data_IF_027500632541
#
_entry.id   IF_027500632541
#
_cell.length_a   1.000
_cell.length_b   1.000
_cell.length_c   1.000
_cell.angle_alpha   90.00
_cell.angle_beta   90.00
_cell.angle_gamma   90.00
#
_symmetry.space_group_name_H-M   'P 1'
#
loop_
_entity.id
_entity.type
_entity.pdbx_description
1 polymer ?
#
# COMPACT_ATOMS: atom_id res chain seq x y z
N UNK A 1 -18.69 1.86 28.66
CA UNK A 1 -19.93 1.42 28.14
C UNK A 1 -20.25 0.32 28.04
N UNK A 2 -21.12 -0.66 28.72
CA UNK A 2 -21.21 -2.32 28.08
C UNK A 2 -22.07 -2.23 27.47
N UNK A 3 -22.19 -2.69 25.95
CA UNK A 3 -22.52 -3.23 24.84
C UNK A 3 -23.34 -4.34 25.21
N UNK A 4 -24.61 -4.30 25.80
CA UNK A 4 -25.46 -5.19 25.84
C UNK A 4 -25.31 -6.43 24.30
N UNK A 5 -24.85 -7.17 23.98
CA UNK A 5 -25.09 -7.98 22.88
C UNK A 5 -26.88 -8.67 23.50
N UNK A 6 -27.88 -7.51 22.68
CA UNK A 6 -29.10 -7.93 22.35
C UNK A 6 -29.16 -9.51 21.81
N UNK A 7 -29.51 -10.51 22.42
CA UNK A 7 -30.06 -12.16 21.78
C UNK A 7 -30.39 -11.86 20.65
N UNK A 8 -30.43 -12.50 19.08
CA UNK A 8 -31.04 -11.92 17.98
C UNK A 8 -32.66 -12.97 18.21
N UNK A 9 -33.46 -12.51 17.81
CA UNK A 9 -34.69 -12.46 17.83
C UNK A 9 -35.31 -12.50 16.02
N UNK A 10 -35.99 -12.74 15.81
CA UNK A 10 -36.94 -13.07 14.19
C UNK A 10 -37.95 -11.60 14.45
N UNK A 11 -37.91 -10.50 13.50
CA UNK A 11 -38.77 -9.80 13.67
C UNK A 11 -40.20 -9.91 13.39
N UNK A 12 -40.32 -10.99 12.47
CA UNK A 12 -41.73 -11.49 12.38
C UNK A 12 -42.31 -12.06 13.66
N UNK A 13 -41.76 -13.23 13.79
CA UNK A 13 -42.75 -14.00 15.46
C UNK A 13 -41.92 -13.56 16.66
N UNK A 14 -40.72 -12.91 16.39
CA UNK A 14 -40.11 -12.83 18.12
C UNK A 14 -39.38 -13.35 19.00
N UNK A 15 -39.10 -14.82 18.60
CA UNK A 15 -38.80 -16.02 18.70
C UNK A 15 -37.06 -16.18 18.91
N UNK A 16 -36.79 -16.31 19.81
CA UNK A 16 -35.32 -16.39 20.10
C UNK A 16 -34.32 -17.12 19.02
N UNK A 17 -33.55 -16.67 18.12
CA UNK A 17 -32.45 -17.45 17.12
C UNK A 17 -31.46 -17.84 17.42
N UNK A 18 -30.85 -19.05 17.39
CA UNK A 18 -29.55 -19.77 17.14
C UNK A 18 -29.06 -19.45 16.07
N UNK A 19 -27.54 -19.02 16.24
CA UNK A 19 -26.49 -19.48 14.85
C UNK A 19 -26.51 -20.69 13.88
N UNK A 20 -27.29 -21.60 14.74
CA UNK A 20 -27.50 -22.97 14.23
C UNK A 20 -28.99 -22.81 13.12
N UNK A 21 -29.83 -21.95 13.31
CA UNK A 21 -30.78 -21.90 12.79
C UNK A 21 -30.61 -20.97 11.39
N UNK A 22 -29.46 -20.61 11.32
CA UNK A 22 -29.49 -19.02 10.39
C UNK A 22 -28.45 -20.08 9.18
N UNK A 23 -29.26 -20.05 8.01
CA UNK A 23 -28.68 -20.60 7.16
C UNK A 23 -28.48 -19.74 5.80
N UNK A 24 -27.54 -19.51 4.79
CA UNK A 24 -27.88 -19.03 3.54
C UNK A 24 -28.60 -19.43 2.76
N UNK A 25 -29.90 -19.13 1.78
CA UNK A 25 -30.79 -19.41 1.20
C UNK A 25 -30.29 -19.35 -0.22
N UNK A 26 -29.21 -20.61 -0.73
CA UNK A 26 -29.02 -20.58 -1.71
C UNK A 26 -30.12 -20.17 -2.83
N UNK A 27 -30.85 -21.29 -2.63
CA UNK A 27 -31.97 -20.98 -4.03
C UNK A 27 -32.44 -19.86 -4.17
N UNK A 28 -33.49 -19.36 -2.88
CA UNK A 28 -33.28 -17.76 -2.92
C UNK A 28 -32.66 -16.48 -3.51
N UNK A 29 -31.49 -16.62 -3.28
CA UNK A 29 -30.14 -16.58 -4.24
C UNK A 29 -30.39 -16.26 -5.43
N UNK A 30 -30.15 -17.68 -6.05
CA UNK A 30 -30.40 -17.78 -7.45
C UNK A 30 -31.50 -17.34 -7.76
N UNK A 31 -32.52 -17.66 -7.82
CA UNK A 31 -33.98 -16.85 -8.27
C UNK A 31 -33.99 -15.47 -8.63
N UNK A 32 -33.35 -14.29 -7.22
CA UNK A 32 -33.28 -12.82 -7.01
C UNK A 32 -32.12 -12.65 -8.38
N UNK A 33 -30.83 -13.36 -8.12
CA UNK A 33 -29.82 -13.82 -9.03
C UNK A 33 -30.49 -13.42 -11.12
N UNK A 34 -31.60 -14.25 -10.97
CA UNK A 34 -31.84 -13.97 -12.62
C UNK A 34 -33.01 -13.67 -12.80
N UNK A 35 -33.65 -12.40 -12.14
CA UNK A 35 -34.07 -11.38 -12.06
C UNK A 35 -33.83 -10.41 -13.38
N UNK A 36 -34.73 -10.23 -14.50
CA UNK A 36 -33.83 -9.49 -15.25
C UNK A 36 -34.51 -7.87 -14.69
N UNK A 37 -33.69 -7.07 -15.12
CA UNK A 37 -33.86 -5.46 -14.91
C UNK A 37 -33.41 -4.83 -16.26
N UNK A 38 -33.54 -3.39 -16.25
CA UNK A 38 -32.92 -2.67 -17.22
C UNK A 38 -32.03 -2.18 -16.18
N UNK A 39 -30.58 -1.25 -16.95
CA UNK A 39 -29.54 -0.67 -16.58
C UNK A 39 -30.22 0.89 -15.15
N UNK A 40 -29.54 1.04 -14.27
CA UNK A 40 -30.00 2.42 -13.66
C UNK A 40 -29.47 3.53 -14.24
N UNK A 41 -28.78 3.74 -15.13
CA UNK A 41 -28.07 4.70 -15.64
C UNK A 41 -29.32 4.83 -17.23
N UNK A 42 -29.97 4.64 -17.02
CA UNK A 42 -31.14 4.16 -18.38
C UNK A 42 -30.25 4.27 -19.55
N UNK A 43 -29.38 3.07 -19.97
CA UNK A 43 -28.52 2.55 -21.36
C UNK A 43 -29.58 1.61 -21.86
N UNK A 44 -29.67 1.11 -23.28
CA UNK A 44 -30.02 0.16 -23.68
C UNK A 44 -29.84 -1.31 -23.32
N UNK A 45 -29.10 -1.33 -22.26
CA UNK A 45 -28.77 -2.63 -21.32
C UNK A 45 -30.05 -3.39 -20.68
N UNK A 46 -30.53 -4.17 -21.03
CA UNK A 46 -30.85 -5.52 -20.34
C UNK A 46 -30.94 -6.74 -20.32
N UNK A 47 -30.69 -7.01 -18.72
CA UNK A 47 -30.74 -8.83 -18.31
C UNK A 47 -30.48 -9.01 -16.71
N UNK A 48 -30.23 -10.30 -16.66
CA UNK A 48 -30.37 -10.72 -15.01
C UNK A 48 -29.11 -9.71 -14.48
N UNK A 49 -29.56 -9.98 -13.11
CA UNK A 49 -29.01 -9.16 -11.96
C UNK A 49 -27.85 -9.61 -11.70
N UNK A 50 -27.27 -10.65 -11.96
CA UNK A 50 -26.12 -11.33 -11.68
C UNK A 50 -25.06 -10.42 -12.79
N UNK A 51 -25.49 -10.03 -13.82
CA UNK A 51 -24.49 -9.51 -14.77
C UNK A 51 -24.53 -7.73 -14.59
N UNK A 52 -25.78 -6.98 -13.74
CA UNK A 52 -25.12 -5.77 -13.42
C UNK A 52 -23.89 -5.29 -13.45
N UNK A 53 -23.10 -5.72 -12.27
CA UNK A 53 -21.72 -5.50 -11.66
C UNK A 53 -20.79 -5.19 -13.08
N UNK A 54 -21.02 -6.72 -13.77
CA UNK A 54 -19.83 -6.34 -15.29
C UNK A 54 -20.41 -5.71 -16.31
N UNK A 55 -21.58 -5.59 -16.25
CA UNK A 55 -22.19 -3.87 -17.36
C UNK A 55 -21.94 -2.50 -16.36
N UNK A 56 -21.78 -2.84 -15.20
CA UNK A 56 -21.77 -1.39 -14.97
C UNK A 56 -20.35 -0.93 -14.99
N UNK A 57 -19.14 -1.25 -15.14
CA UNK A 57 -17.87 -1.19 -16.18
C UNK A 57 -18.30 -0.97 -16.61
N UNK A 58 -18.47 -1.31 -17.85
CA UNK A 58 -18.41 -0.78 -19.51
C UNK A 58 -19.46 -0.20 -19.90
N UNK A 59 -20.71 0.48 -18.76
CA UNK A 59 -22.06 1.16 -18.85
C UNK A 59 -21.30 2.60 -19.98
N UNK A 60 -22.23 2.74 -20.90
CA UNK A 60 -21.35 3.83 -21.80
C UNK A 60 -21.99 5.28 -20.79
N UNK A 61 -23.05 5.13 -20.52
CA UNK A 61 -23.92 6.54 -20.08
C UNK A 61 -23.06 6.67 -18.43
N UNK A 62 -22.53 5.44 -17.69
CA UNK A 62 -21.95 5.62 -16.35
C UNK A 62 -21.13 7.14 -16.30
N UNK A 63 -21.16 8.01 -14.91
CA UNK A 63 -20.38 9.12 -15.16
C UNK A 63 -19.60 8.83 -14.48
N UNK A 64 -18.31 8.71 -14.79
CA UNK A 64 -16.96 8.85 -14.76
C UNK A 64 -15.70 9.97 -14.91
N UNK A 65 -14.87 9.92 -13.79
CA UNK A 65 -13.79 11.26 -14.38
C UNK A 65 -12.89 10.75 -15.31
N UNK A 66 -12.54 11.81 -15.80
CA UNK A 66 -11.30 11.99 -16.58
C UNK A 66 -9.76 11.02 -16.00
N UNK A 67 -9.20 10.33 -16.46
CA UNK A 67 -7.34 9.78 -16.41
C UNK A 67 -6.97 10.73 -15.90
N UNK A 68 -7.01 12.23 -15.88
CA UNK A 68 -5.88 13.13 -15.94
C UNK A 68 -6.49 13.81 -14.44
N UNK A 69 -7.49 13.25 -13.50
CA UNK A 69 -8.37 14.02 -12.38
C UNK A 69 -7.21 14.36 -11.44
N UNK A 70 -6.32 13.25 -11.42
CA UNK A 70 -4.87 13.54 -10.06
C UNK A 70 -4.44 14.45 -10.53
N UNK A 71 -4.38 14.83 -11.86
CA UNK A 71 -2.84 16.34 -12.02
C UNK A 71 -3.94 17.77 -12.65
N UNK A 72 -5.09 17.06 -12.51
CA UNK A 72 -5.82 18.77 -12.72
C UNK A 72 -6.74 18.88 -13.45
N UNK A 73 -7.24 17.79 -14.69
CA UNK A 73 -8.52 17.39 -15.26
C UNK A 73 -9.65 17.73 -14.34
N UNK A 74 -10.67 18.21 -14.26
CA UNK A 74 -12.17 18.59 -13.57
C UNK A 74 -13.06 17.85 -14.09
N UNK A 75 -12.91 17.49 -15.81
CA UNK A 75 -14.08 16.70 -16.39
C UNK A 75 -14.73 15.50 -15.42
N UNK A 76 -16.33 15.62 -15.62
CA UNK A 76 -16.57 14.44 -15.09
C UNK A 76 -17.95 14.20 -16.35
N UNK A 77 -18.24 12.89 -16.91
CA UNK A 77 -19.20 12.99 -17.70
C UNK A 77 -19.67 11.08 -18.16
N UNK A 78 -20.43 11.00 -19.13
CA UNK A 78 -20.74 9.79 -19.42
C UNK A 78 -19.27 8.95 -20.00
N UNK A 79 -19.43 7.72 -19.65
CA UNK A 79 -18.31 6.85 -20.47
C UNK A 79 -17.61 7.40 -21.72
N UNK A 80 -19.12 7.63 -22.66
CA UNK A 80 -18.87 7.39 -24.14
C UNK A 80 -18.30 8.98 -24.79
N UNK A 81 -18.57 10.23 -23.69
CA UNK A 81 -18.18 11.24 -24.16
C UNK A 81 -16.32 11.35 -23.98
N UNK A 82 -16.11 10.49 -22.84
CA UNK A 82 -14.85 10.57 -22.48
C UNK A 82 -13.53 10.39 -24.33
N UNK A 83 -13.94 9.25 -25.33
CA UNK A 83 -13.15 9.60 -26.25
C UNK A 83 -13.52 10.92 -26.86
N UNK A 84 -13.81 11.77 -26.86
CA UNK A 84 -14.31 13.15 -27.63
C UNK A 84 -13.20 14.16 -26.37
N UNK A 85 -13.86 13.94 -25.49
CA UNK A 85 -12.98 15.16 -24.31
C UNK A 85 -11.72 14.72 -24.61
N UNK A 86 -10.92 13.61 -24.50
CA UNK A 86 -9.46 13.27 -24.60
C UNK A 86 -8.91 13.98 -26.21
N UNK A 87 -9.50 13.89 -27.60
CA UNK A 87 -9.48 14.30 -28.51
C UNK A 87 -9.41 15.63 -28.86
N UNK A 88 -10.53 16.25 -28.37
CA UNK A 88 -10.29 17.70 -27.81
C UNK A 88 -9.44 18.76 -27.03
N UNK A 89 -9.01 17.95 -26.05
CA UNK A 89 -8.46 18.61 -24.83
C UNK A 89 -7.16 18.26 -24.85
N UNK A 90 -6.64 17.21 -25.82
CA UNK A 90 -5.08 16.88 -26.04
C UNK A 90 -4.37 17.60 -25.57
N UNK A 91 -4.54 19.36 -25.93
CA UNK A 91 -3.70 19.94 -25.36
C UNK A 91 -3.64 20.66 -24.30
N UNK A 92 -4.76 21.12 -23.95
CA UNK A 92 -4.50 21.25 -22.16
C UNK A 92 -4.50 20.06 -21.42
N UNK A 93 -4.52 18.62 -21.81
CA UNK A 93 -4.43 17.52 -20.89
C UNK A 93 -2.78 17.50 -21.05
N UNK A 94 -2.13 17.55 -22.07
CA UNK A 94 -0.58 17.41 -22.28
C UNK A 94 0.53 18.58 -21.86
N UNK A 95 -0.26 19.89 -21.30
CA UNK A 95 0.30 21.25 -20.67
C UNK A 95 -0.20 20.77 -19.26
N UNK A 96 -1.24 20.71 -18.71
CA UNK A 96 -1.40 19.75 -17.43
C UNK A 96 0.16 18.80 -17.11
N UNK A 97 0.28 17.74 -18.10
CA UNK A 97 1.53 16.36 -17.83
C UNK A 97 2.53 17.07 -18.34
N UNK A 98 2.93 18.06 -18.89
CA UNK A 98 4.33 18.69 -18.82
C UNK A 98 4.81 19.86 -17.51
N UNK A 99 3.40 20.49 -16.92
CA UNK A 99 3.79 20.80 -15.63
C UNK A 99 3.89 19.78 -14.71
N UNK A 100 3.26 18.74 -14.18
CA UNK A 100 3.31 17.85 -13.17
C UNK A 100 4.72 17.34 -13.55
N UNK A 101 5.26 17.13 -14.69
CA UNK A 101 6.97 16.41 -15.11
C UNK A 101 7.90 17.22 -14.15
N UNK A 102 7.46 18.81 -14.50
CA UNK A 102 8.67 20.49 -14.00
C UNK A 102 8.42 19.72 -12.78
N UNK A 103 7.39 19.42 -11.84
CA UNK A 103 7.40 19.70 -10.57
C UNK A 103 7.97 18.50 -9.76
N UNK A 104 7.55 17.14 -10.69
CA UNK A 104 8.35 16.48 -9.89
C UNK A 104 9.76 16.29 -10.37
N UNK A 105 10.52 16.91 -11.71
CA UNK A 105 12.11 17.15 -11.73
C UNK A 105 12.73 18.18 -10.63
N UNK A 106 11.87 19.39 -9.99
CA UNK A 106 12.10 20.08 -9.48
C UNK A 106 12.60 19.00 -8.00
N UNK A 107 11.28 18.65 -7.35
CA UNK A 107 11.63 17.72 -6.33
C UNK A 107 12.64 16.47 -6.27
N UNK A 108 12.85 15.84 -7.26
CA UNK A 108 13.70 14.86 -7.45
C UNK A 108 15.50 15.53 -7.30
N UNK A 109 15.76 16.88 -7.90
CA UNK A 109 17.03 18.13 -7.31
C UNK A 109 17.08 17.83 -6.12
N UNK A 110 15.59 18.45 -5.38
CA UNK A 110 15.53 18.66 -4.27
C UNK A 110 15.63 17.55 -3.13
N UNK A 111 15.14 16.69 -3.11
CA UNK A 111 15.66 15.38 -2.58
C UNK A 111 17.05 14.46 -2.82
N UNK A 112 17.45 14.62 -4.13
CA UNK A 112 18.87 14.27 -4.43
C UNK A 112 19.95 15.68 -3.01
N UNK A 113 19.75 16.71 -3.34
CA UNK A 113 20.06 17.07 -2.75
C UNK A 113 20.12 17.01 -1.26
N UNK A 114 18.88 16.96 -0.64
CA UNK A 114 18.95 16.42 0.63
C UNK A 114 19.58 15.24 1.35
N UNK A 115 19.23 14.04 0.22
CA UNK A 115 20.32 12.87 0.59
C UNK A 115 22.23 13.52 0.51
N UNK A 116 22.40 14.32 -0.33
CA UNK A 116 23.73 14.54 -0.02
C UNK A 116 24.31 14.53 0.80
N UNK A 117 23.23 15.82 1.76
CA UNK A 117 23.80 16.85 2.82
C UNK A 117 23.71 15.72 4.30
N UNK A 118 22.58 14.99 4.19
CA UNK A 118 22.73 13.49 5.13
C UNK A 118 23.50 12.79 4.97
N UNK A 119 23.85 12.53 3.68
CA UNK A 119 25.34 11.43 3.67
C UNK A 119 26.40 11.78 4.31
N UNK A 120 26.81 13.05 3.81
CA UNK A 120 28.15 13.76 4.25
C UNK A 120 28.15 13.72 6.24
N UNK A 121 26.44 14.22 6.67
CA UNK A 121 26.58 14.18 8.09
C UNK A 121 27.32 13.05 8.56
N UNK A 122 26.30 11.55 7.91
CA UNK A 122 26.44 10.57 8.50
C UNK A 122 27.80 10.48 8.27
N UNK A 123 28.64 10.25 7.29
CA UNK A 123 29.98 10.21 6.67
C UNK A 123 31.26 10.40 8.03
N UNK A 124 30.37 11.59 8.32
CA UNK A 124 31.33 12.58 9.68
C UNK A 124 31.23 12.37 10.62
N UNK A 125 30.13 11.68 11.43
CA UNK A 125 29.94 10.76 12.40
C UNK A 125 30.15 9.50 12.17
N UNK A 126 30.46 8.90 11.04
CA UNK A 126 31.32 7.35 11.30
C UNK A 126 32.52 7.58 11.54
N UNK A 127 32.95 8.76 11.18
CA UNK A 127 35.03 9.14 11.14
C UNK A 127 35.10 9.43 12.41
N UNK A 128 34.12 10.17 13.09
CA UNK A 128 34.19 10.45 14.24
C UNK A 128 33.95 9.40 15.69
N UNK A 129 33.40 8.77 15.75
CA UNK A 129 33.05 6.76 16.06
C UNK A 129 33.94 5.85 15.72
N UNK A 130 34.76 6.09 14.66
CA UNK A 130 35.17 5.32 14.26
C UNK A 130 36.82 5.95 15.01
N UNK A 131 37.71 7.00 14.99
CA UNK A 131 38.31 7.62 15.77
C UNK A 131 38.68 7.85 17.15
N UNK A 132 36.99 7.56 17.46
CA UNK A 132 37.00 7.22 19.25
C UNK A 132 36.84 5.96 19.45
N UNK A 133 36.26 5.39 18.75
CA UNK A 133 36.74 3.44 18.82
C UNK A 133 38.23 2.96 19.02
N UNK A 134 38.93 3.95 17.90
CA UNK A 134 40.31 3.53 17.95
C UNK A 134 41.19 4.05 19.08
N UNK A 135 40.76 5.36 19.84
CA UNK A 135 41.46 5.96 21.37
C UNK A 135 40.98 5.08 22.22
N UNK A 136 39.54 4.29 22.36
CA UNK A 136 39.20 3.57 23.39
C UNK A 136 39.82 2.12 23.34
N UNK A 137 40.37 1.72 21.96
CA UNK A 137 40.96 0.20 21.76
C UNK A 137 42.70 0.49 21.90
N UNK A 138 43.36 1.26 21.86
CA UNK A 138 44.58 1.75 22.27
C UNK A 138 44.87 2.16 23.42
N UNK A 139 43.81 2.53 24.22
CA UNK A 139 43.66 2.10 26.11
C UNK A 139 43.55 1.70 26.19
N UNK A 140 42.65 0.55 25.78
CA UNK A 140 42.30 -0.76 26.48
C UNK A 140 43.83 -1.91 26.10
N UNK A 141 44.05 -1.99 25.01
CA UNK A 141 46.14 -2.30 24.93
C UNK A 141 47.15 -2.30 25.86
N UNK A 142 46.91 -0.81 26.61
CA UNK A 142 48.18 -0.47 27.69
C UNK A 142 47.76 -1.30 28.83
N UNK A 143 46.49 -2.06 29.19
CA UNK A 143 46.03 -2.69 30.17
C UNK A 143 46.57 -4.30 29.66
N UNK A 144 47.04 -4.38 29.21
CA UNK A 144 47.19 -6.60 28.83
C UNK A 144 48.90 -5.91 29.20
N UNK A 145 49.14 -6.98 30.36
CA UNK A 145 50.32 -7.07 30.85
C UNK A 145 51.59 -7.46 29.56
N UNK A 146 52.49 -7.11 29.36
CA UNK A 146 53.66 -7.64 28.50
C UNK A 146 54.53 -8.78 29.57
N UNK A 147 53.55 -9.87 29.35
CA UNK A 147 53.91 -11.33 29.87
C UNK A 147 53.58 -12.30 29.15
N UNK A 148 53.41 -12.19 27.60
CA UNK A 148 53.19 -13.71 26.94
C UNK A 148 54.54 -13.80 26.32
N UNK A 149 55.51 -13.69 26.80
CA UNK A 149 56.41 -14.53 26.30
C UNK A 149 57.87 -14.64 26.84
N UNK A 150 57.08 -15.39 28.13
CA UNK A 150 58.19 -16.55 28.79
C UNK A 150 57.21 -17.69 29.09
N UNK A 151 57.87 -19.17 28.86
CA UNK A 151 57.17 -20.20 29.48
C UNK A 151 55.25 -20.47 29.13
N UNK A 152 55.32 -21.17 28.24
CA UNK A 152 54.97 -22.86 28.48
C UNK A 152 54.90 -23.40 26.93
N UNK A 153 55.94 -23.74 26.83
CA UNK A 153 56.44 -25.06 25.76
C UNK A 153 56.04 -26.28 27.03
N UNK A 154 54.48 -27.10 26.58
CA UNK A 154 54.12 -28.08 27.35
C UNK A 154 54.51 -29.00 26.54
N UNK A 155 55.65 -30.17 27.32
CA UNK A 155 55.42 -31.41 26.32
C UNK A 155 55.03 -32.17 26.92
N UNK A 156 54.08 -32.86 26.83
CA UNK A 156 53.25 -33.96 27.55
C UNK A 156 54.08 -35.19 27.20
N UNK A 157 54.37 -35.36 28.89
CA UNK A 157 55.13 -36.84 29.03
C UNK A 157 53.54 -37.64 29.62
N UNK A 158 53.22 -38.80 28.56
CA UNK A 158 52.75 -40.10 29.13
C UNK A 158 53.53 -41.02 29.37
N UNK A 159 53.42 -41.08 30.89
CA UNK A 159 54.14 -42.00 31.28
C UNK A 159 52.65 -42.92 32.39
N UNK A 160 52.71 -44.39 31.53
CA UNK A 160 52.36 -45.17 31.84
C UNK A 160 51.29 -45.88 32.88
N UNK A 161 50.14 -45.96 31.85
CA UNK A 161 49.74 -47.73 32.03
C UNK A 161 49.44 -48.54 30.73
#
# INVERSE_FOLDING_TARGET
MIFFFRKPKCPLDNESLSSQQIFEDVATERQILSLEMKCPNHCDWQGELRYVQTHDEKCPLTIVPCSYVSIGCNFKGPRRSLSDHYKNNLVEHHDITTQQLLTLQDENIELKKQVLELKASSTESISDLKKQVLELKASSIALIPKDYNSRNSYTWKINDF
#
